data_IF_744519499367
#
_entry.id   IF_744519499367
#
_cell.length_a   1.000
_cell.length_b   1.000
_cell.length_c   1.000
_cell.angle_alpha   90.00
_cell.angle_beta   90.00
_cell.angle_gamma   90.00
#
_symmetry.space_group_name_H-M   'P 1'
#
loop_
_entity.id
_entity.type
_entity.pdbx_description
1 polymer ?
#
# COMPACT_ATOMS: atom_id res chain seq x y z
N UNK A 1 6.38 -21.45 -9.78
CA UNK A 1 6.97 -21.48 -10.88
C UNK A 1 6.65 -20.57 -11.46
N UNK A 2 5.42 -20.53 -12.37
CA UNK A 2 4.42 -19.58 -13.49
C UNK A 2 5.15 -18.73 -12.92
N UNK A 3 5.12 -17.94 -11.98
CA UNK A 3 5.08 -16.40 -11.73
C UNK A 3 7.09 -16.32 -11.65
N UNK A 4 7.53 -16.57 -11.54
CA UNK A 4 8.84 -16.80 -11.67
C UNK A 4 9.41 -16.38 -13.07
N UNK A 5 9.15 -18.17 -14.11
CA UNK A 5 9.55 -17.82 -15.14
C UNK A 5 9.21 -17.06 -16.10
N UNK A 6 7.44 -16.18 -15.75
CA UNK A 6 7.06 -14.91 -16.26
C UNK A 6 8.22 -14.01 -15.95
N UNK A 7 7.88 -13.41 -14.74
CA UNK A 7 9.23 -12.60 -14.66
C UNK A 7 10.50 -12.49 -15.09
N UNK A 8 10.85 -13.48 -14.96
CA UNK A 8 12.78 -13.87 -15.79
C UNK A 8 12.64 -13.35 -17.12
N UNK A 9 11.52 -13.47 -17.49
CA UNK A 9 11.10 -13.43 -18.97
C UNK A 9 10.93 -12.32 -19.63
N UNK A 10 10.63 -11.02 -18.22
CA UNK A 10 10.12 -9.55 -18.70
C UNK A 10 9.10 -9.57 -19.14
N UNK A 11 8.05 -11.06 -18.96
CA UNK A 11 6.62 -11.40 -19.47
C UNK A 11 5.68 -10.21 -18.84
N UNK A 12 3.92 -10.96 -19.26
CA UNK A 12 3.43 -9.97 -19.08
C UNK A 12 2.19 -10.45 -17.46
N UNK A 13 1.62 -9.25 -17.16
CA UNK A 13 1.08 -9.61 -15.46
C UNK A 13 -0.29 -10.96 -16.14
N UNK A 14 0.04 -11.47 -14.61
CA UNK A 14 -0.62 -12.62 -15.28
C UNK A 14 -2.08 -12.87 -14.30
N UNK A 15 -3.17 -13.28 -15.08
CA UNK A 15 -4.83 -13.34 -14.19
C UNK A 15 -4.59 -14.27 -14.46
N UNK A 16 -4.58 -14.82 -12.99
CA UNK A 16 -5.26 -16.62 -12.70
C UNK A 16 -7.21 -16.33 -12.31
N UNK A 17 -7.69 -16.69 -13.50
CA UNK A 17 -9.13 -16.68 -13.23
C UNK A 17 -9.39 -17.18 -12.23
N UNK A 18 -9.24 -18.69 -11.90
CA UNK A 18 -9.82 -19.86 -11.08
C UNK A 18 -8.64 -20.48 -10.21
N UNK A 19 -8.29 -19.82 -9.26
CA UNK A 19 -7.24 -20.38 -8.94
C UNK A 19 -7.74 -21.65 -8.20
N UNK A 20 -7.06 -22.61 -7.93
CA UNK A 20 -7.34 -24.06 -7.08
C UNK A 20 -8.21 -23.52 -6.03
N UNK A 21 -9.32 -23.87 -5.02
CA UNK A 21 -10.44 -23.81 -3.89
C UNK A 21 -10.49 -22.83 -3.76
N UNK A 22 -10.58 -21.42 -4.71
CA UNK A 22 -11.14 -20.53 -4.72
C UNK A 22 -12.01 -19.83 -5.68
N UNK A 23 -12.74 -18.95 -5.22
CA UNK A 23 -13.78 -18.04 -6.02
C UNK A 23 -13.10 -16.73 -6.55
N UNK A 24 -12.40 -16.35 -5.91
CA UNK A 24 -11.76 -14.76 -6.45
C UNK A 24 -10.48 -15.54 -6.93
N UNK A 25 -10.23 -14.20 -8.31
CA UNK A 25 -9.23 -14.06 -9.28
C UNK A 25 -7.85 -13.82 -8.85
N UNK A 26 -7.14 -13.96 -8.61
CA UNK A 26 -5.71 -13.74 -8.62
C UNK A 26 -4.51 -13.05 -9.65
N UNK A 27 -4.39 -11.34 -9.18
CA UNK A 27 -3.04 -10.90 -10.13
C UNK A 27 -1.88 -11.47 -9.85
N UNK A 28 -0.80 -11.41 -10.27
CA UNK A 28 0.68 -11.77 -9.98
C UNK A 28 1.03 -11.03 -11.22
N UNK A 29 2.56 -10.79 -10.93
CA UNK A 29 3.61 -10.09 -11.82
C UNK A 29 3.09 -8.89 -12.33
N UNK A 30 2.49 -7.87 -11.44
CA UNK A 30 1.57 -6.79 -11.91
C UNK A 30 2.77 -5.76 -12.24
N UNK A 31 3.88 -5.52 -11.67
CA UNK A 31 5.00 -4.58 -11.84
C UNK A 31 6.00 -5.25 -11.73
N UNK A 32 5.75 -6.20 -12.58
CA UNK A 32 7.50 -6.81 -12.98
C UNK A 32 8.49 -6.56 -14.06
N UNK A 33 7.85 -5.41 -14.21
CA UNK A 33 8.82 -4.28 -15.36
C UNK A 33 8.73 -3.18 -15.21
N UNK A 34 9.91 -2.33 -15.13
CA UNK A 34 10.03 -0.66 -15.39
C UNK A 34 8.81 -0.13 -15.60
N UNK A 35 8.75 -0.52 -17.20
CA UNK A 35 7.95 -0.07 -18.12
C UNK A 35 6.14 0.47 -17.25
N UNK A 36 5.49 -1.43 -16.57
CA UNK A 36 4.55 -1.38 -15.83
C UNK A 36 4.57 -0.29 -14.06
N UNK A 37 5.32 -0.43 -13.99
CA UNK A 37 5.60 0.64 -12.80
C UNK A 37 5.40 2.13 -12.99
N UNK A 38 6.34 2.32 -14.40
CA UNK A 38 5.58 4.14 -14.90
C UNK A 38 4.35 4.15 -15.35
N UNK A 39 3.62 3.06 -15.62
CA UNK A 39 2.19 3.15 -16.70
C UNK A 39 1.36 2.88 -14.96
N UNK A 40 1.49 2.54 -14.06
CA UNK A 40 1.10 2.53 -12.84
C UNK A 40 1.20 4.11 -12.17
N UNK A 41 2.03 4.40 -12.20
CA UNK A 41 2.40 5.91 -11.44
C UNK A 41 2.05 7.13 -12.82
N UNK A 42 1.18 6.33 -13.90
CA UNK A 42 0.08 7.51 -14.74
C UNK A 42 1.25 8.69 -15.63
N UNK A 43 2.73 7.58 -15.54
CA UNK A 43 3.87 7.72 -16.13
C UNK A 43 4.19 7.58 -17.93
N UNK A 44 4.79 8.11 -19.05
CA UNK A 44 4.89 7.40 -19.92
C UNK A 44 6.10 6.12 -20.37
N UNK A 45 7.02 6.76 -19.25
CA UNK A 45 8.13 5.87 -19.34
C UNK A 45 8.79 5.82 -17.93
N UNK A 46 9.74 5.01 -17.90
CA UNK A 46 10.73 5.41 -16.41
C UNK A 46 11.70 6.33 -16.24
N UNK A 47 11.98 6.81 -17.21
CA UNK A 47 12.26 8.20 -17.17
C UNK A 47 11.92 9.01 -16.88
N UNK A 48 10.33 9.34 -17.17
CA UNK A 48 9.61 10.42 -16.30
C UNK A 48 9.08 10.45 -14.87
N UNK A 49 9.71 8.98 -14.11
CA UNK A 49 9.28 8.70 -12.47
C UNK A 49 10.48 9.61 -12.01
N UNK A 50 11.70 10.22 -12.46
CA UNK A 50 12.50 10.74 -11.61
C UNK A 50 11.99 12.11 -11.52
N UNK A 51 10.97 12.68 -12.44
CA UNK A 51 10.18 13.96 -11.98
C UNK A 51 9.23 13.94 -10.75
N UNK A 52 8.54 12.62 -10.82
CA UNK A 52 8.29 12.28 -9.45
C UNK A 52 9.12 12.41 -8.45
N UNK A 53 10.03 11.75 -8.16
CA UNK A 53 11.37 12.10 -7.50
C UNK A 53 11.66 13.16 -6.63
N UNK A 54 11.78 13.79 -8.26
CA UNK A 54 12.30 15.43 -7.87
C UNK A 54 11.12 16.44 -7.24
N UNK A 55 10.08 15.67 -7.10
CA UNK A 55 8.71 16.58 -6.79
C UNK A 55 8.90 16.17 -5.56
N UNK A 56 9.08 14.88 -5.04
CA UNK A 56 8.96 14.79 -3.87
C UNK A 56 10.38 15.25 -2.67
N UNK A 57 11.40 14.97 -3.35
CA UNK A 57 12.19 15.45 -2.83
C UNK A 57 12.23 17.54 -2.53
N UNK A 58 11.74 18.13 -3.67
CA UNK A 58 10.99 19.13 -3.33
C UNK A 58 10.13 19.24 -2.05
N UNK A 59 9.48 18.80 -1.96
CA UNK A 59 8.46 18.53 -0.99
C UNK A 59 8.91 18.81 0.57
N UNK A 60 10.03 17.46 0.34
CA UNK A 60 10.68 17.21 1.70
C UNK A 60 11.31 18.31 2.70
N UNK A 61 12.25 19.21 1.43
CA UNK A 61 12.67 19.99 1.61
C UNK A 61 12.39 21.47 0.82
N UNK A 62 11.73 22.26 1.06
CA UNK A 62 10.71 23.28 0.41
C UNK A 62 11.61 24.54 0.68
N UNK A 63 12.44 24.75 -0.42
CA UNK A 63 13.11 26.54 -0.61
C UNK A 63 11.94 27.72 -0.57
N UNK A 64 12.27 28.00 0.13
CA UNK A 64 10.89 29.37 0.24
C UNK A 64 11.48 30.11 -1.05
N UNK A 65 10.20 30.79 -1.51
CA UNK A 65 10.09 31.58 -3.14
C UNK A 65 10.90 32.47 -2.92
N UNK A 66 12.13 32.68 -3.41
CA UNK A 66 12.71 34.25 -3.87
C UNK A 66 12.52 35.17 -4.47
N UNK A 67 11.13 35.16 -4.79
CA UNK A 67 10.16 36.23 -5.67
C UNK A 67 9.16 35.62 -6.54
N UNK A 68 8.81 36.68 -6.51
CA UNK A 68 6.67 36.71 -7.39
C UNK A 68 7.18 35.66 -8.59
N UNK A 69 8.26 35.76 -9.17
CA UNK A 69 8.72 34.97 -10.24
C UNK A 69 8.59 33.55 -10.45
N UNK A 70 9.88 33.15 -9.00
CA UNK A 70 9.51 31.37 -8.47
C UNK A 70 8.44 31.44 -7.93
N UNK A 71 7.27 32.02 -7.72
CA UNK A 71 5.97 31.37 -6.82
C UNK A 71 5.41 31.10 -8.30
N UNK A 72 5.33 31.77 -9.35
CA UNK A 72 4.44 31.51 -10.60
C UNK A 72 5.24 29.84 -10.98
N UNK A 73 6.41 30.11 -11.33
CA UNK A 73 6.97 28.42 -11.47
C UNK A 73 6.75 27.47 -10.59
N UNK A 74 7.03 27.81 -9.43
CA UNK A 74 6.30 26.47 -8.25
C UNK A 74 4.96 26.17 -8.46
N UNK A 75 3.87 27.41 -8.66
CA UNK A 75 2.85 27.18 -8.58
C UNK A 75 1.91 25.41 -9.09
N UNK A 76 2.63 25.11 -10.23
CA UNK A 76 2.20 23.88 -10.63
C UNK A 76 2.23 22.45 -9.28
N UNK A 77 3.62 22.67 -8.45
CA UNK A 77 4.08 22.17 -7.60
C UNK A 77 2.71 22.18 -6.50
N UNK A 78 3.12 23.37 -6.41
CA UNK A 78 1.56 23.69 -4.62
C UNK A 78 -0.18 23.02 -5.07
N UNK A 79 -0.37 23.44 -6.61
CA UNK A 79 -1.74 22.73 -7.19
C UNK A 79 -1.26 20.84 -7.29
N UNK A 80 -0.43 20.31 -7.19
CA UNK A 80 -0.58 19.04 -7.26
C UNK A 80 -0.19 18.67 -5.37
N UNK A 81 0.24 19.57 -4.59
CA UNK A 81 0.15 19.17 -3.31
C UNK A 81 -1.17 19.47 -2.67
N UNK A 82 -2.02 20.47 -3.22
CA UNK A 82 -3.28 20.61 -2.74
C UNK A 82 -4.67 19.42 -3.07
N UNK A 83 -4.10 18.86 -4.31
CA UNK A 83 -4.61 17.93 -5.02
C UNK A 83 -4.31 16.59 -4.12
N UNK A 84 -3.54 16.69 -3.09
CA UNK A 84 -3.15 15.44 -2.66
C UNK A 84 -3.96 15.06 -1.29
N UNK A 85 -4.56 15.74 -1.14
CA UNK A 85 -5.93 15.60 0.07
C UNK A 85 -6.66 14.68 -0.10
N UNK A 86 -6.68 13.67 0.43
CA UNK A 86 -7.76 12.50 0.65
C UNK A 86 -9.18 12.87 0.37
N UNK A 87 -10.28 12.50 -0.82
CA UNK A 87 -11.33 12.69 -0.91
C UNK A 87 -12.48 11.63 -0.02
N UNK A 88 -13.02 12.17 0.90
CA UNK A 88 -14.26 10.91 1.34
C UNK A 88 -15.48 10.67 0.64
N UNK A 89 -15.77 9.70 0.39
CA UNK A 89 -16.78 9.05 -0.12
C UNK A 89 -17.92 8.29 0.56
N UNK A 90 -19.21 8.49 0.65
CA UNK A 90 -19.98 8.27 1.49
C UNK A 90 -20.43 6.71 1.19
N UNK A 91 -20.20 6.19 0.32
CA UNK A 91 -20.89 4.87 -0.77
C UNK A 91 -19.43 3.99 -1.74
N UNK A 92 -18.38 3.90 -0.82
CA UNK A 92 -17.17 3.24 -1.53
C UNK A 92 -17.29 2.25 -1.91
N UNK A 93 -17.22 1.38 -2.77
CA UNK A 93 -17.21 -0.05 -3.89
C UNK A 93 -16.80 -0.91 -2.76
N UNK A 94 -15.31 -0.28 -2.27
CA UNK A 94 -14.54 -1.72 -1.51
C UNK A 94 -15.97 -1.95 -0.01
N UNK A 95 -16.57 -1.09 -0.04
CA UNK A 95 -17.40 -1.63 1.43
C UNK A 95 -19.10 -2.23 0.47
N UNK A 96 -19.15 -2.99 -0.31
CA UNK A 96 -20.44 -3.73 -1.02
C UNK A 96 -20.19 -4.83 -0.43
N UNK A 97 -19.36 -5.30 -0.34
CA UNK A 97 -19.32 -6.99 0.66
C UNK A 97 -18.55 -6.57 2.38
N UNK A 98 -19.35 -6.70 2.88
CA UNK A 98 -18.93 -6.55 4.24
C UNK A 98 -19.15 -8.08 5.22
N UNK A 99 -17.89 -8.50 5.75
CA UNK A 99 -17.66 -10.13 6.56
C UNK A 99 -17.69 -9.77 7.98
N UNK A 100 -18.47 -9.93 9.12
CA UNK A 100 -18.07 -9.26 10.18
C UNK A 100 -18.44 -10.40 11.27
N UNK A 101 -17.61 -10.60 12.45
CA UNK A 101 -17.80 -11.44 13.42
C UNK A 101 -17.11 -12.66 13.20
N UNK A 102 -18.65 -13.57 13.52
CA UNK A 102 -18.09 -15.20 12.81
C UNK A 102 -17.97 -15.59 11.62
N UNK A 103 -18.59 -14.33 10.27
CA UNK A 103 -18.63 -14.39 9.06
C UNK A 103 -17.24 -13.77 8.52
N UNK A 104 -16.12 -13.61 9.14
CA UNK A 104 -14.29 -13.64 8.67
C UNK A 104 -13.93 -14.84 8.58
N UNK A 105 -14.02 -14.75 7.33
CA UNK A 105 -12.84 -15.88 7.22
C UNK A 105 -11.88 -15.82 6.61
N UNK A 106 -10.35 -15.68 6.61
CA UNK A 106 -9.50 -15.06 5.73
C UNK A 106 -8.80 -16.52 5.04
N UNK A 107 -9.13 -18.21 5.26
CA UNK A 107 -8.98 -19.01 4.20
C UNK A 107 -10.07 -18.70 3.30
N UNK A 108 -10.94 -18.47 2.96
CA UNK A 108 -11.88 -17.72 1.98
C UNK A 108 -10.99 -17.21 0.57
N UNK A 109 -9.68 -16.29 1.53
CA UNK A 109 -9.66 -15.35 0.26
C UNK A 109 -7.91 -16.68 -0.31
N UNK A 110 -7.49 -15.81 -1.41
CA UNK A 110 -6.66 -16.48 -2.04
C UNK A 110 -5.25 -16.00 -1.75
N UNK A 111 -4.81 -15.77 -0.52
CA UNK A 111 -3.84 -15.61 0.59
C UNK A 111 -3.22 -16.14 -0.12
N UNK A 112 -1.68 -16.05 -0.52
CA UNK A 112 -0.65 -16.65 -1.19
C UNK A 112 0.77 -17.48 -0.45
N UNK A 113 0.71 -18.70 -0.37
CA UNK A 113 2.66 -18.85 0.16
C UNK A 113 3.48 -18.32 -0.97
N UNK A 114 3.88 -17.11 -0.22
CA UNK A 114 5.35 -16.68 -1.96
C UNK A 114 6.45 -17.89 -1.73
N UNK A 115 6.94 -18.53 -0.41
CA UNK A 115 8.15 -19.44 -0.44
C UNK A 115 7.84 -20.56 -0.07
N UNK A 116 8.79 -21.61 -0.81
CA UNK A 116 8.27 -23.16 0.03
C UNK A 116 8.66 -23.14 1.21
N UNK A 117 9.47 -22.38 2.00
CA UNK A 117 9.64 -21.79 3.35
C UNK A 117 8.74 -21.35 4.55
N UNK A 118 7.59 -20.81 3.88
CA UNK A 118 6.92 -20.14 4.41
C UNK A 118 6.06 -20.57 5.43
N UNK A 119 5.69 -20.47 6.82
CA UNK A 119 5.26 -21.33 7.58
C UNK A 119 4.02 -20.86 7.56
N UNK A 120 2.99 -19.85 7.34
CA UNK A 120 1.57 -19.73 6.22
C UNK A 120 1.75 -18.77 5.25
N UNK A 121 0.00 -18.72 4.93
CA UNK A 121 -0.01 -17.20 4.03
C UNK A 121 0.06 -16.14 4.32
N UNK A 122 0.43 -15.53 3.35
CA UNK A 122 1.21 -14.32 3.99
C UNK A 122 0.47 -13.05 2.87
N UNK A 123 -0.12 -12.01 3.47
CA UNK A 123 -0.33 -10.96 2.38
C UNK A 123 0.52 -9.90 2.65
N UNK A 124 1.15 -9.52 1.33
CA UNK A 124 2.59 -8.68 1.53
C UNK A 124 2.14 -8.03 0.40
N UNK A 125 1.15 -7.28 -0.45
CA UNK A 125 0.20 -5.64 -0.05
C UNK A 125 -0.26 -4.95 1.14
N UNK A 126 -0.23 -5.83 1.82
CA UNK A 126 -1.70 -4.92 2.64
C UNK A 126 -1.38 -3.71 2.89
N UNK A 127 -2.07 -2.65 2.80
CA UNK A 127 -2.12 -1.32 2.91
C UNK A 127 -2.66 -0.96 4.27
N UNK A 128 -2.20 -0.99 5.20
CA UNK A 128 -2.35 -0.45 6.56
C UNK A 128 -2.46 0.58 7.18
N UNK A 129 -3.87 1.24 6.88
CA UNK A 129 -3.89 2.53 7.91
C UNK A 129 -4.08 3.12 9.07
N UNK A 130 -3.43 3.47 9.94
CA UNK A 130 -2.72 3.60 11.64
C UNK A 130 -3.19 4.98 11.50
N UNK A 131 -3.73 5.23 12.78
CA UNK A 131 -3.86 6.69 13.37
C UNK A 131 -3.22 6.61 14.78
N UNK A 132 -2.62 7.08 15.18
CA UNK A 132 -2.66 7.74 17.05
C UNK A 132 -3.30 8.17 17.41
N UNK A 133 -3.30 8.18 18.81
CA UNK A 133 -4.40 8.80 19.76
C UNK A 133 -4.89 10.16 19.72
N UNK A 134 -3.62 10.77 19.28
CA UNK A 134 -3.67 12.42 19.06
C UNK A 134 -3.20 13.31 18.22
N UNK A 135 -3.34 11.96 16.91
CA UNK A 135 -3.09 12.51 15.67
C UNK A 135 -4.18 13.08 14.62
N UNK A 136 -3.89 14.12 13.91
CA UNK A 136 -4.92 13.97 13.42
C UNK A 136 -5.19 13.37 11.79
N UNK A 137 -3.80 13.44 11.60
CA UNK A 137 -3.41 12.28 10.12
C UNK A 137 -3.17 11.28 10.59
N UNK A 138 -3.89 10.66 9.35
CA UNK A 138 -3.63 8.99 9.36
C UNK A 138 -2.39 8.68 8.66
N UNK A 139 -1.75 7.47 8.84
CA UNK A 139 -0.69 7.24 8.24
C UNK A 139 -1.23 5.91 7.52
N UNK A 140 -0.54 5.95 6.25
CA UNK A 140 -1.01 4.49 5.09
C UNK A 140 0.42 4.00 5.00
N UNK A 141 0.58 2.70 5.38
CA UNK A 141 1.78 2.35 4.76
C UNK A 141 1.35 0.70 4.75
N UNK A 142 2.27 -0.13 4.33
CA UNK A 142 2.87 -1.42 3.22
C UNK A 142 3.26 -2.02 4.41
N UNK A 143 2.66 -3.14 5.23
CA UNK A 143 2.76 -4.20 6.28
C UNK A 143 3.02 -5.33 6.01
N UNK A 144 3.63 -6.10 6.24
CA UNK A 144 3.41 -7.85 5.69
C UNK A 144 2.47 -8.14 7.29
N UNK A 145 1.54 -8.97 6.65
CA UNK A 145 0.65 -9.71 7.43
C UNK A 145 0.66 -11.13 6.99
N UNK A 146 1.15 -11.84 7.91
CA UNK A 146 0.96 -13.43 8.00
C UNK A 146 -0.71 -14.25 8.59
N UNK A 147 -1.15 -15.13 7.99
CA UNK A 147 -2.22 -15.58 8.22
C UNK A 147 -1.59 -16.12 9.33
N UNK A 148 -2.70 -16.58 10.72
CA UNK A 148 -2.09 -17.57 11.52
C UNK A 148 -3.27 -18.15 12.00
N UNK A 149 -4.95 -17.28 11.43
CA UNK A 149 -6.08 -18.14 11.91
C UNK A 149 -7.08 -17.76 11.32
N UNK A 150 -8.45 -17.83 11.24
CA UNK A 150 -9.50 -17.99 10.67
C UNK A 150 -9.51 -16.35 10.29
N UNK A 151 -8.97 -15.87 11.50
CA UNK A 151 -9.48 -14.18 11.52
C UNK A 151 -8.44 -13.46 12.26
N UNK A 152 -7.29 -13.83 12.18
CA UNK A 152 -6.04 -13.90 12.89
C UNK A 152 -5.27 -13.55 12.10
N UNK A 153 -4.26 -12.40 11.90
CA UNK A 153 -2.93 -12.03 11.61
C UNK A 153 -1.50 -11.94 12.43
N UNK A 154 -0.16 -11.84 11.84
CA UNK A 154 0.74 -11.62 12.68
C UNK A 154 1.00 -9.99 11.69
N UNK A 155 1.09 -9.21 12.16
CA UNK A 155 2.32 -7.79 11.81
C UNK A 155 3.00 -7.51 12.37
N UNK A 156 4.31 -7.48 11.88
CA UNK A 156 5.45 -7.43 12.04
C UNK A 156 5.49 -6.15 11.81
N UNK A 157 5.88 -5.05 13.14
CA UNK A 157 6.19 -3.41 12.95
C UNK A 157 7.62 -3.40 13.00
N UNK A 158 8.42 -2.42 12.24
CA UNK A 158 9.65 -1.71 12.04
C UNK A 158 9.68 -0.62 13.07
N UNK A 159 10.31 -0.55 13.93
CA UNK A 159 9.89 0.56 15.10
C UNK A 159 10.22 1.72 14.33
N UNK A 160 10.53 2.36 13.43
CA UNK A 160 10.98 3.99 13.16
C UNK A 160 10.14 3.99 12.09
N UNK A 161 8.94 2.83 12.00
CA UNK A 161 8.10 3.33 10.63
C UNK A 161 6.77 4.07 11.45
N UNK A 162 5.86 4.78 10.14
CA UNK A 162 4.87 5.39 10.94
C UNK A 162 3.61 4.78 11.83
N UNK A 163 3.23 3.50 11.48
CA UNK A 163 2.46 2.27 12.08
C UNK A 163 2.77 1.82 13.18
N UNK A 164 4.25 1.67 13.07
CA UNK A 164 4.89 1.27 14.81
C UNK A 164 5.07 2.32 15.97
N UNK A 165 5.16 3.55 15.07
CA UNK A 165 4.92 5.11 16.01
C UNK A 165 3.46 5.33 16.04
N UNK A 166 2.56 4.57 15.90
CA UNK A 166 0.86 5.06 16.03
C UNK A 166 0.60 4.22 16.75
N UNK A 167 0.85 3.13 16.74
CA UNK A 167 0.59 1.69 17.94
C UNK A 167 1.92 1.85 19.19
N UNK A 168 2.95 2.49 19.30
CA UNK A 168 3.47 2.88 20.44
C UNK A 168 2.80 3.49 21.38
N UNK A 169 2.34 4.61 20.37
CA UNK A 169 1.38 5.90 21.18
C UNK A 169 0.14 5.44 21.72
N UNK A 170 -0.35 4.74 20.91
CA UNK A 170 -1.59 4.32 21.80
C UNK A 170 -1.76 2.95 23.06
N UNK A 171 -0.96 2.01 22.54
CA UNK A 171 -0.05 1.91 23.83
C UNK A 171 0.49 1.94 24.90
N UNK A 172 1.05 3.30 25.14
CA UNK A 172 1.53 4.70 26.10
C UNK A 172 -0.13 4.76 26.37
N UNK A 173 -0.88 5.57 25.67
CA UNK A 173 -2.28 6.08 26.17
C UNK A 173 -3.57 5.15 26.93
N UNK A 174 -3.14 3.43 25.98
CA UNK A 174 -4.15 2.57 26.98
C UNK A 174 -3.17 1.55 27.88
N UNK A 175 -2.21 2.28 28.42
CA UNK A 175 -1.55 1.03 29.51
C UNK A 175 -2.43 0.67 30.51
N UNK A 176 -2.75 -0.92 30.30
CA UNK A 176 -3.82 -2.17 31.07
C UNK A 176 -4.77 -2.03 30.47
N UNK A 177 -5.76 -1.57 29.44
CA UNK A 177 -6.33 -1.98 28.98
C UNK A 177 -6.13 -3.26 28.00
N UNK A 178 -6.53 -4.08 27.92
CA UNK A 178 -6.39 -5.16 26.69
C UNK A 178 -7.85 -5.53 25.80
#
# INVERSE_FOLDING_TARGET
EICDRVLRAEGPALWFEQPTGYTQPVLANLFGTPERVALGMGADNVMALREVGQLLATLKEPEPPKGIKDLWDKWPVFKNVLNMAPKQVSKPLCQTVRREGREVDLGALPIQHCWPGDVAPLITWGLTVTRGPHKKRQNLGIYRQQVIGRNQVIMRWLAHRGGALDFRDWKATHAGQR
#
